data_IF_165492345327
#
_entry.id   IF_165492345327
#
_cell.length_a   1.000
_cell.length_b   1.000
_cell.length_c   1.000
_cell.angle_alpha   90.00
_cell.angle_beta   90.00
_cell.angle_gamma   90.00
#
_symmetry.space_group_name_H-M   'P 1'
#
loop_
_entity.id
_entity.type
_entity.pdbx_description
1 polymer ?
#
# COMPACT_ATOMS: atom_id res chain seq x y z
N UNK A 1 16.41 26.50 -8.39
CA UNK A 1 15.54 25.31 -8.97
C UNK A 1 16.48 24.25 -8.34
N UNK A 2 16.52 23.08 -7.31
CA UNK A 2 17.20 22.02 -6.93
C UNK A 2 17.90 21.15 -8.12
N UNK A 3 18.62 20.33 -7.87
CA UNK A 3 19.25 19.61 -8.80
C UNK A 3 19.05 17.78 -7.97
N UNK A 4 18.75 17.10 -8.63
CA UNK A 4 18.14 15.72 -8.11
C UNK A 4 19.01 14.47 -8.88
N UNK A 5 19.33 13.22 -7.65
CA UNK A 5 19.75 12.33 -8.28
C UNK A 5 18.55 11.13 -8.28
N UNK A 6 18.58 10.36 -8.78
CA UNK A 6 17.68 9.36 -9.00
C UNK A 6 18.77 8.47 -8.92
N UNK A 7 18.43 7.29 -7.72
CA UNK A 7 18.67 6.23 -7.08
C UNK A 7 18.17 5.00 -6.95
N UNK A 8 18.27 4.34 -7.87
CA UNK A 8 17.46 2.70 -7.80
C UNK A 8 18.24 1.46 -7.72
N UNK A 9 18.06 0.76 -6.99
CA UNK A 9 18.61 -0.66 -7.01
C UNK A 9 17.68 -1.59 -7.91
N UNK A 10 18.14 -2.57 -8.76
CA UNK A 10 17.72 -2.91 -9.53
C UNK A 10 17.98 -4.72 -9.60
N UNK A 11 17.23 -5.81 -10.08
CA UNK A 11 17.56 -7.32 -10.50
C UNK A 11 16.66 -7.75 -11.48
N UNK A 12 16.74 -7.93 -12.23
CA UNK A 12 15.57 -8.99 -13.42
C UNK A 12 14.89 -8.16 -14.01
N UNK A 13 14.75 -6.65 -14.13
CA UNK A 13 13.61 -6.19 -13.93
C UNK A 13 13.53 -5.29 -15.93
N UNK A 14 14.23 -6.14 -16.73
CA UNK A 14 14.08 -5.77 -18.26
C UNK A 14 12.69 -5.40 -18.19
N UNK A 15 11.37 -5.85 -18.26
CA UNK A 15 10.35 -5.92 -18.63
C UNK A 15 9.49 -4.22 -18.15
N UNK A 16 10.07 -3.90 -17.48
CA UNK A 16 9.43 -2.56 -16.69
C UNK A 16 10.56 -1.44 -16.76
N UNK A 17 11.70 -1.68 -16.02
CA UNK A 17 12.53 -0.63 -16.35
C UNK A 17 12.83 0.56 -16.98
N UNK A 18 12.79 0.35 -18.26
CA UNK A 18 12.93 1.48 -19.70
C UNK A 18 11.51 2.16 -19.38
N UNK A 19 10.16 1.85 -18.87
CA UNK A 19 9.18 2.33 -18.93
C UNK A 19 9.53 3.67 -17.74
N UNK A 20 9.78 2.80 -16.42
CA UNK A 20 10.07 3.77 -15.25
C UNK A 20 11.10 5.10 -15.74
N UNK A 21 12.38 4.82 -16.17
CA UNK A 21 13.49 5.51 -16.94
C UNK A 21 13.13 6.49 -17.80
N UNK A 22 12.24 5.90 -18.49
CA UNK A 22 11.24 7.20 -19.28
C UNK A 22 10.72 8.15 -18.71
N UNK A 23 9.73 7.42 -18.18
CA UNK A 23 8.91 8.43 -17.01
C UNK A 23 9.71 9.84 -15.84
N UNK A 24 10.81 9.54 -15.75
CA UNK A 24 11.28 10.22 -14.82
C UNK A 24 12.42 10.91 -15.70
N UNK A 25 13.42 10.60 -16.31
CA UNK A 25 14.34 11.05 -17.08
C UNK A 25 14.84 12.56 -17.09
N UNK A 26 13.85 12.94 -17.80
CA UNK A 26 13.68 14.52 -17.73
C UNK A 26 13.60 15.49 -16.67
N UNK A 27 12.99 14.57 -15.60
CA UNK A 27 13.28 15.34 -14.02
C UNK A 27 14.18 15.37 -13.17
N UNK A 28 15.12 14.48 -13.24
CA UNK A 28 16.34 14.42 -12.51
C UNK A 28 17.51 15.05 -13.27
N UNK A 29 18.51 15.12 -12.51
CA UNK A 29 19.72 15.51 -13.15
C UNK A 29 21.05 14.89 -13.39
N UNK A 30 20.90 13.71 -12.75
CA UNK A 30 21.50 12.19 -12.54
C UNK A 30 20.72 11.13 -12.26
N UNK A 31 21.12 10.36 -12.80
CA UNK A 31 20.67 8.82 -12.51
C UNK A 31 21.75 7.89 -12.40
N UNK A 32 21.19 6.94 -11.21
CA UNK A 32 22.58 6.13 -10.47
C UNK A 32 21.93 5.05 -10.52
N UNK A 33 22.33 4.02 -11.02
CA UNK A 33 21.51 2.17 -11.09
C UNK A 33 22.54 1.60 -10.37
N UNK A 34 22.32 1.16 -9.25
CA UNK A 34 23.11 -0.62 -8.61
C UNK A 34 22.23 -1.37 -8.69
N UNK A 35 22.93 -2.03 -9.93
CA UNK A 35 22.96 -3.87 -10.19
C UNK A 35 22.96 -4.25 -9.00
N UNK A 36 21.73 -5.50 -8.20
CA UNK A 36 22.19 -6.56 -7.71
C UNK A 36 22.43 -7.73 -7.87
N UNK A 37 22.58 -8.18 -9.22
CA UNK A 37 22.83 -9.46 -9.82
C UNK A 37 22.00 -9.89 -10.55
N UNK A 38 21.59 -8.65 -11.48
CA UNK A 38 20.83 -9.46 -12.89
C UNK A 38 21.42 -9.86 -13.84
N UNK A 39 21.07 -11.27 -14.65
CA UNK A 39 21.31 -12.22 -15.70
C UNK A 39 20.53 -12.21 -16.91
N UNK A 40 19.40 -10.94 -16.77
CA UNK A 40 18.52 -10.61 -17.77
C UNK A 40 19.07 -9.19 -18.93
N UNK A 41 18.39 -8.26 -19.91
CA UNK A 41 18.99 -7.40 -20.45
C UNK A 41 18.56 -6.25 -19.58
N UNK A 42 18.52 -6.41 -18.30
CA UNK A 42 18.05 -5.28 -17.38
C UNK A 42 19.42 -4.10 -17.62
N UNK A 43 21.30 -4.45 -17.30
CA UNK A 43 21.91 -3.73 -17.19
C UNK A 43 22.12 -3.60 -18.94
N UNK A 44 21.97 -3.77 -20.25
CA UNK A 44 21.66 -3.11 -21.22
C UNK A 44 20.84 -2.45 -21.70
N UNK A 45 19.70 -2.51 -20.91
CA UNK A 45 18.42 -1.16 -21.04
C UNK A 45 18.70 0.23 -20.44
N UNK A 46 19.77 -0.24 -18.84
CA UNK A 46 19.89 1.16 -18.11
C UNK A 46 21.02 1.63 -18.42
N UNK A 47 22.00 0.96 -19.52
CA UNK A 47 22.98 2.09 -20.01
C UNK A 47 22.26 3.11 -20.97
N UNK A 48 21.57 3.01 -21.85
CA UNK A 48 20.93 3.65 -22.73
C UNK A 48 20.45 4.62 -21.80
N UNK A 49 20.56 4.90 -20.81
CA UNK A 49 20.04 6.02 -19.97
C UNK A 49 20.85 6.63 -18.97
N UNK A 50 22.28 6.19 -18.64
CA UNK A 50 23.44 6.44 -17.91
C UNK A 50 24.24 5.55 -17.87
N UNK A 51 25.55 6.20 -17.64
CA UNK A 51 26.70 5.25 -17.21
C UNK A 51 27.18 4.94 -15.87
N UNK A 52 26.32 5.88 -15.10
CA UNK A 52 26.81 5.61 -13.56
C UNK A 52 25.84 4.60 -13.43
N UNK A 53 26.21 3.17 -13.67
CA UNK A 53 25.35 1.70 -13.16
C UNK A 53 26.87 0.80 -12.02
N UNK A 54 26.24 0.72 -11.24
CA UNK A 54 27.03 0.11 -10.13
C UNK A 54 27.03 -1.54 -9.80
N UNK A 55 27.80 -2.59 -9.83
CA UNK A 55 27.58 -4.01 -9.25
C UNK A 55 27.23 -3.91 -7.69
N UNK A 56 26.49 -4.29 -7.09
CA UNK A 56 26.30 -4.60 -5.75
C UNK A 56 26.10 -6.13 -5.48
N UNK A 57 27.22 -6.63 -4.66
CA UNK A 57 27.31 -8.15 -4.49
C UNK A 57 25.88 -8.62 -3.31
N UNK A 58 24.46 -9.00 -3.44
CA UNK A 58 23.57 -9.13 -2.70
C UNK A 58 23.69 -9.75 -1.48
N UNK A 59 23.54 -9.26 -0.49
CA UNK A 59 23.59 -10.13 1.04
C UNK A 59 22.17 -10.06 1.47
N UNK A 60 21.10 -10.08 1.41
CA UNK A 60 19.91 -10.34 1.81
C UNK A 60 19.87 -8.80 2.81
N UNK A 61 19.61 -8.31 2.09
CA UNK A 61 19.86 -6.70 2.88
C UNK A 61 19.37 -5.54 1.87
N UNK A 62 18.14 -5.25 1.98
CA UNK A 62 17.90 -3.92 1.07
C UNK A 62 18.25 -2.97 1.18
N UNK A 63 18.17 -2.39 2.66
CA UNK A 63 18.93 -1.00 2.86
C UNK A 63 20.46 -0.68 2.17
N UNK A 64 21.47 -1.67 2.52
CA UNK A 64 22.46 -1.73 2.42
C UNK A 64 22.25 -1.12 0.69
N UNK A 65 22.06 -2.06 -0.04
CA UNK A 65 22.16 -1.97 -1.56
C UNK A 65 21.60 -0.53 -1.48
N UNK A 66 20.24 0.22 -0.91
CA UNK A 66 19.96 1.16 -1.36
C UNK A 66 20.72 2.53 -1.11
N UNK A 67 21.62 2.60 0.60
CA UNK A 67 22.48 3.12 1.10
C UNK A 67 23.90 3.53 0.24
N UNK A 68 24.14 1.98 -0.94
CA UNK A 68 25.07 1.88 -1.28
C UNK A 68 24.68 3.02 -2.84
N UNK A 69 23.75 3.09 -3.19
CA UNK A 69 23.21 3.78 -4.58
C UNK A 69 23.00 4.72 -3.92
N UNK A 70 22.77 5.58 -2.54
CA UNK A 70 22.82 6.80 -1.98
C UNK A 70 24.16 7.42 -2.06
N UNK A 71 25.29 6.83 -1.75
CA UNK A 71 26.71 6.96 -1.61
C UNK A 71 27.25 7.54 -2.76
N UNK A 72 26.48 7.10 -4.15
CA UNK A 72 26.81 7.81 -5.32
C UNK A 72 25.80 8.87 -5.80
N UNK A 73 25.50 9.34 -5.01
CA UNK A 73 24.39 10.49 -5.36
C UNK A 73 25.02 11.85 -5.44
N UNK A 74 25.45 12.70 -6.01
CA UNK A 74 25.90 13.95 -6.33
C UNK A 74 24.69 15.27 -6.09
N UNK A 75 23.66 14.93 -6.80
CA UNK A 75 23.13 16.37 -6.63
C UNK A 75 22.46 16.76 -4.88
N UNK A 76 21.80 18.15 -4.71
CA UNK A 76 20.85 18.67 -3.62
C UNK A 76 20.47 17.30 -3.18
N UNK A 77 19.30 16.85 -3.70
CA UNK A 77 18.45 15.59 -3.55
C UNK A 77 18.49 14.64 -3.96
N UNK A 78 17.95 13.41 -3.31
CA UNK A 78 17.70 12.15 -4.31
C UNK A 78 16.34 11.41 -4.09
N UNK A 79 15.55 11.84 -5.42
CA UNK A 79 14.89 10.81 -5.33
C UNK A 79 15.36 9.36 -5.45
N UNK A 80 14.30 8.22 -4.60
CA UNK A 80 14.38 6.91 -5.34
C UNK A 80 13.15 6.47 -5.73
N UNK A 81 13.52 5.73 -6.74
CA UNK A 81 12.11 4.74 -7.37
C UNK A 81 12.26 3.11 -7.59
N UNK A 82 11.57 2.43 -7.40
CA UNK A 82 11.32 1.20 -8.09
C UNK A 82 12.01 1.18 -9.23
N UNK A 83 12.17 -0.50 -9.52
CA UNK A 83 11.95 -0.27 -11.34
C UNK A 83 10.59 -0.64 -12.17
N UNK A 84 9.60 -1.01 -11.41
CA UNK A 84 8.11 -0.99 -11.73
C UNK A 84 7.45 0.34 -11.42
N UNK A 85 8.40 1.56 -10.76
CA UNK A 85 7.50 2.68 -10.47
C UNK A 85 7.36 3.53 -11.53
N UNK A 86 6.23 4.50 -12.26
CA UNK A 86 6.08 5.30 -13.14
C UNK A 86 5.19 6.66 -12.44
N UNK A 87 5.96 8.04 -13.15
CA UNK A 87 5.21 9.08 -12.87
C UNK A 87 4.54 9.63 -13.93
N UNK A 88 3.34 9.26 -13.94
CA UNK A 88 2.42 9.83 -14.80
C UNK A 88 2.56 11.22 -15.16
N UNK A 89 2.16 10.89 -16.22
CA UNK A 89 2.06 12.90 -17.26
C UNK A 89 1.63 14.00 -16.31
N UNK A 90 0.30 13.73 -15.79
CA UNK A 90 -0.08 14.87 -14.63
C UNK A 90 1.11 14.97 -13.51
N UNK A 91 1.11 13.73 -13.32
CA UNK A 91 2.43 13.98 -11.62
C UNK A 91 4.07 14.27 -12.29
N UNK A 92 4.21 14.37 -13.33
CA UNK A 92 5.47 15.37 -13.94
C UNK A 92 5.35 16.61 -13.81
N UNK A 93 3.64 16.97 -14.51
CA UNK A 93 4.09 18.41 -15.13
C UNK A 93 4.34 19.33 -13.28
N UNK A 94 3.28 18.45 -12.31
CA UNK A 94 3.66 18.59 -11.01
C UNK A 94 5.05 18.87 -10.17
N UNK A 95 6.27 17.73 -10.72
CA UNK A 95 7.48 17.48 -10.25
C UNK A 95 8.04 18.57 -10.63
N UNK A 96 8.04 19.18 -12.31
CA UNK A 96 8.83 20.13 -12.79
C UNK A 96 8.23 21.05 -12.20
N UNK A 97 7.09 21.49 -11.53
CA UNK A 97 6.55 22.93 -10.56
C UNK A 97 7.95 22.87 -9.41
N UNK A 98 7.50 21.59 -8.79
CA UNK A 98 7.79 21.50 -7.33
C UNK A 98 9.51 21.64 -7.43
N UNK A 99 10.46 21.12 -8.37
CA UNK A 99 12.03 21.10 -8.68
C UNK A 99 12.15 22.67 -8.73
N UNK A 100 11.23 23.51 -9.89
CA UNK A 100 11.35 24.75 -9.30
C UNK A 100 11.38 25.48 -8.32
N UNK A 101 10.71 25.09 -7.67
CA UNK A 101 9.97 26.19 -6.30
C UNK A 101 10.02 25.99 -4.70
N UNK A 102 10.89 24.64 -4.80
CA UNK A 102 10.77 23.93 -3.87
C UNK A 102 12.00 24.70 -2.65
N UNK A 103 11.52 24.64 -1.54
CA UNK A 103 12.48 25.77 -0.56
C UNK A 103 13.52 24.66 -0.10
N UNK A 104 14.79 24.96 0.19
CA UNK A 104 15.49 24.50 -0.24
C UNK A 104 15.96 24.19 1.66
N UNK A 105 14.93 24.56 2.57
CA UNK A 105 14.69 24.16 3.43
C UNK A 105 14.32 22.85 4.00
N UNK A 106 13.53 22.74 2.93
CA UNK A 106 12.69 21.58 3.42
C UNK A 106 13.94 20.25 2.81
N UNK A 107 13.44 18.69 4.21
CA UNK A 107 14.40 17.95 4.47
C UNK A 107 14.11 16.75 3.17
N UNK A 108 12.90 16.47 3.40
CA UNK A 108 11.80 15.24 2.42
C UNK A 108 10.66 15.87 2.26
N UNK A 109 10.52 15.40 0.94
CA UNK A 109 8.93 15.66 0.02
C UNK A 109 8.04 14.47 0.19
N UNK A 110 7.20 13.91 1.05
CA UNK A 110 6.34 12.89 0.76
C UNK A 110 5.80 13.17 -0.41
N UNK A 111 5.67 12.13 -1.02
CA UNK A 111 4.78 11.98 -2.01
C UNK A 111 3.92 10.65 -2.34
N UNK A 112 2.55 10.74 -3.02
CA UNK A 112 1.56 9.53 -2.96
C UNK A 112 2.16 8.38 -3.76
N UNK A 113 1.87 7.26 -3.06
CA UNK A 113 2.28 6.08 -3.90
C UNK A 113 0.84 5.06 -3.53
N UNK A 114 0.15 4.96 -4.89
CA UNK A 114 -0.69 4.14 -5.82
C UNK A 114 -0.05 3.24 -5.94
N UNK A 115 -0.59 1.52 -5.17
CA UNK A 115 -0.26 0.71 -5.31
C UNK A 115 -1.23 -0.32 -5.54
N UNK A 116 -2.71 -0.13 -5.49
CA UNK A 116 -3.91 -0.78 -6.01
C UNK A 116 -4.75 0.09 -7.14
N UNK A 117 -5.71 -0.26 -7.94
CA UNK A 117 -6.32 0.25 -9.08
C UNK A 117 -7.60 -0.29 -9.52
N UNK A 118 -8.47 0.22 -9.53
CA UNK A 118 -10.01 -0.02 -10.08
C UNK A 118 -8.96 -0.16 -11.70
N UNK A 119 -10.40 -1.36 -12.43
CA UNK A 119 -10.66 -1.50 -13.69
C UNK A 119 -10.29 -0.60 -14.84
N UNK A 120 -10.36 1.17 -14.29
CA UNK A 120 -10.24 2.37 -15.49
C UNK A 120 -8.81 2.96 -15.09
N UNK A 121 -8.20 2.44 -14.09
CA UNK A 121 -7.03 3.06 -13.71
C UNK A 121 -6.73 3.96 -12.31
N UNK A 122 -7.96 4.19 -11.79
CA UNK A 122 -8.08 5.22 -10.56
C UNK A 122 -7.35 4.23 -9.66
N UNK A 123 -6.68 5.25 -8.64
CA UNK A 123 -5.76 4.57 -7.43
C UNK A 123 -7.15 3.78 -6.18
N UNK A 124 -7.23 3.03 -5.74
CA UNK A 124 -7.84 2.45 -5.08
C UNK A 124 -7.31 2.33 -3.69
N UNK A 125 -5.82 2.31 -3.37
CA UNK A 125 -5.23 2.52 -2.21
C UNK A 125 -3.98 3.23 -2.09
N UNK A 126 -3.71 4.09 -1.99
CA UNK A 126 -2.76 4.91 -1.47
C UNK A 126 -1.79 5.38 -0.08
N UNK A 127 -0.97 5.23 -0.11
CA UNK A 127 0.00 6.21 1.12
C UNK A 127 0.57 7.08 0.71
N UNK A 128 1.21 7.93 1.75
CA UNK A 128 2.61 8.96 1.57
C UNK A 128 4.04 8.06 1.38
N UNK A 129 4.92 8.15 0.63
CA UNK A 129 5.86 7.40 1.17
C UNK A 129 6.98 9.16 1.11
N UNK A 130 8.26 8.48 1.73
CA UNK A 130 9.43 9.71 1.44
C UNK A 130 10.55 9.18 0.58
N UNK A 131 9.76 9.97 -0.93
CA UNK A 131 10.75 10.00 -2.04
C UNK A 131 11.54 11.01 -2.60
N UNK A 132 11.26 12.06 -2.06
CA UNK A 132 12.50 13.32 -2.20
C UNK A 132 13.19 13.40 -0.85
N UNK A 133 14.68 13.19 -0.64
CA UNK A 133 15.55 13.34 0.17
C UNK A 133 16.68 14.58 0.37
N UNK A 134 16.78 14.93 1.09
CA UNK A 134 18.29 15.91 0.91
C UNK A 134 19.34 15.15 0.85
N UNK A 135 19.89 15.43 0.28
CA UNK A 135 21.32 14.72 -0.16
C UNK A 135 22.30 15.72 0.99
N UNK A 136 22.65 15.14 2.35
CA UNK A 136 23.12 15.39 3.54
C UNK A 136 23.93 14.62 4.39
N UNK A 137 23.83 13.37 4.14
CA UNK A 137 24.19 12.42 4.97
C UNK A 137 23.24 11.92 6.46
N UNK A 138 22.46 12.41 6.03
CA UNK A 138 21.19 12.42 7.44
C UNK A 138 20.59 11.04 7.25
N UNK A 139 19.84 11.46 5.91
CA UNK A 139 18.58 10.19 5.41
C UNK A 139 19.37 8.65 4.99
N UNK A 140 19.15 7.77 5.66
CA UNK A 140 19.44 6.62 5.40
C UNK A 140 18.93 5.43 5.61
N UNK A 141 18.77 4.05 4.23
CA UNK A 141 17.67 3.29 4.38
C UNK A 141 17.97 2.43 6.21
N UNK A 142 16.99 2.01 6.91
CA UNK A 142 17.19 1.13 7.82
C UNK A 142 16.13 -0.44 7.43
N UNK A 143 16.53 -1.07 8.15
CA UNK A 143 16.17 -2.80 7.74
C UNK A 143 16.49 -3.64 6.88
N UNK A 144 16.99 -4.71 7.16
CA UNK A 144 17.19 -5.62 5.98
C UNK A 144 15.66 -5.72 4.97
N UNK A 145 14.75 -5.80 5.14
CA UNK A 145 13.56 -5.76 4.29
C UNK A 145 12.09 -5.32 4.76
N UNK A 146 11.61 -4.53 4.12
CA UNK A 146 10.56 -3.63 3.96
C UNK A 146 11.21 -2.14 5.03
N UNK A 147 12.15 -2.10 3.82
CA UNK A 147 12.97 -0.94 4.42
C UNK A 147 12.49 0.34 4.36
N UNK A 148 13.05 1.18 5.28
CA UNK A 148 12.26 2.85 5.46
C UNK A 148 13.75 3.77 5.68
N UNK A 149 13.13 5.39 5.21
CA UNK A 149 13.61 6.00 5.54
C UNK A 149 12.99 7.02 7.11
N UNK A 150 13.63 6.69 7.96
CA UNK A 150 13.23 7.48 9.39
C UNK A 150 12.64 9.37 8.93
N UNK A 151 11.45 9.85 8.47
CA UNK A 151 11.33 10.91 8.15
C UNK A 151 11.05 12.00 9.35
N UNK A 152 12.26 12.47 9.65
CA UNK A 152 13.10 14.04 10.12
C UNK A 152 12.69 14.98 9.63
N UNK A 153 13.21 16.36 10.23
CA UNK A 153 13.46 17.23 9.48
C UNK A 153 12.02 18.17 9.63
N UNK A 154 12.21 18.96 8.21
CA UNK A 154 11.34 19.58 7.57
C UNK A 154 10.40 18.90 6.59
N UNK A 155 9.04 18.49 6.66
CA UNK A 155 9.03 17.79 5.83
C UNK A 155 7.46 18.21 5.01
N UNK A 156 7.83 18.34 3.72
CA UNK A 156 6.35 18.79 3.02
C UNK A 156 5.93 17.39 2.35
N UNK A 157 4.60 17.60 2.53
CA UNK A 157 3.57 16.78 1.86
C UNK A 157 2.85 17.39 0.36
N UNK A 158 3.31 16.48 -0.36
CA UNK A 158 2.90 16.70 -2.00
C UNK A 158 1.84 15.73 -2.52
N UNK A 159 0.74 16.65 -3.37
CA UNK A 159 -0.11 15.91 -3.77
C UNK A 159 0.30 14.90 -5.62
N UNK A 160 1.72 14.79 -5.62
CA UNK A 160 2.69 13.90 -6.90
C UNK A 160 2.26 12.58 -6.32
N UNK A 161 1.82 11.99 -7.00
CA UNK A 161 2.03 10.31 -7.41
C UNK A 161 2.78 9.90 -8.09
N UNK A 162 3.37 8.92 -7.16
CA UNK A 162 4.27 7.46 -8.09
C UNK A 162 3.43 6.57 -7.90
N UNK A 163 3.27 6.04 -9.24
CA UNK A 163 2.09 4.95 -9.74
C UNK A 163 3.32 3.45 -9.41
N UNK A 164 2.60 2.70 -8.47
CA UNK A 164 3.32 1.20 -8.53
C UNK A 164 2.37 0.32 -10.01
N UNK A 165 2.97 -0.27 -11.17
CA UNK A 165 2.91 -0.73 -12.05
C UNK A 165 3.35 -1.90 -12.32
N UNK A 166 3.60 -3.03 -11.23
CA UNK A 166 4.32 -4.36 -11.16
C UNK A 166 3.66 -5.28 -12.40
N UNK A 167 4.21 -5.80 -12.79
CA UNK A 167 3.52 -7.11 -13.69
C UNK A 167 3.80 -8.30 -13.14
N UNK A 168 4.46 -8.59 -11.70
CA UNK A 168 4.69 -9.75 -11.31
C UNK A 168 3.58 -10.18 -10.54
N UNK A 169 3.16 -11.46 -10.62
CA UNK A 169 2.07 -11.92 -10.12
C UNK A 169 2.28 -12.67 -8.85
N UNK A 170 3.25 -13.19 -8.73
CA UNK A 170 3.61 -14.48 -7.97
C UNK A 170 4.31 -13.54 -6.36
N UNK A 171 3.91 -13.91 -5.29
CA UNK A 171 4.68 -13.62 -3.69
C UNK A 171 6.22 -14.03 -3.98
N UNK A 172 7.55 -13.57 -4.07
CA UNK A 172 8.37 -13.96 -4.37
C UNK A 172 8.66 -14.63 -2.06
N UNK A 173 9.22 -15.70 -1.98
CA UNK A 173 9.56 -16.28 -0.62
C UNK A 173 10.99 -15.14 -0.02
N UNK A 174 11.36 -14.62 -0.80
CA UNK A 174 12.82 -13.54 -0.54
C UNK A 174 12.68 -13.20 0.74
N UNK A 175 11.41 -12.42 0.99
CA UNK A 175 11.22 -11.15 2.65
C UNK A 175 10.92 -12.46 3.47
N UNK A 176 10.52 -14.05 3.04
CA UNK A 176 10.19 -14.75 4.28
C UNK A 176 11.92 -14.78 4.62
N UNK A 177 12.47 -15.66 3.72
CA UNK A 177 13.60 -16.03 3.67
C UNK A 177 14.86 -15.30 4.79
N UNK A 178 14.84 -14.28 4.21
CA UNK A 178 15.56 -12.94 5.08
C UNK A 178 14.93 -12.90 6.32
N UNK A 179 13.56 -12.76 6.96
CA UNK A 179 13.71 -12.96 8.27
C UNK A 179 14.05 -14.19 8.75
N UNK A 180 13.60 -15.29 8.21
CA UNK A 180 13.97 -16.64 9.04
C UNK A 180 15.47 -16.53 9.31
N UNK A 181 16.67 -16.26 8.22
CA UNK A 181 17.90 -16.07 8.24
C UNK A 181 18.34 -15.58 9.40
N UNK A 182 17.88 -14.32 9.68
CA UNK A 182 17.72 -12.61 10.72
C UNK A 182 17.91 -13.72 12.28
N UNK A 183 16.29 -14.35 12.26
CA UNK A 183 16.19 -15.31 13.29
C UNK A 183 17.31 -16.27 13.95
N UNK A 184 17.08 -16.82 12.80
CA UNK A 184 18.23 -18.12 12.94
C UNK A 184 19.89 -17.74 13.17
N UNK A 185 19.83 -16.69 12.65
CA UNK A 185 21.12 -15.81 13.14
C UNK A 185 21.04 -15.09 14.90
N UNK A 186 20.25 -15.18 15.70
CA UNK A 186 19.98 -14.92 16.87
C UNK A 186 19.61 -13.43 16.59
N UNK A 187 19.23 -12.98 15.94
CA UNK A 187 18.95 -11.60 15.58
C UNK A 187 17.10 -11.07 16.06
N UNK A 188 16.89 -10.14 17.05
CA UNK A 188 15.96 -10.34 17.86
C UNK A 188 15.23 -9.25 16.78
N UNK A 189 13.72 -9.44 16.36
CA UNK A 189 13.33 -8.64 15.58
C UNK A 189 12.77 -6.97 16.46
N UNK A 190 12.36 -6.06 16.12
CA UNK A 190 12.39 -4.95 16.46
C UNK A 190 10.50 -5.12 16.20
N UNK A 191 10.13 -4.02 16.63
CA UNK A 191 8.75 -3.79 16.52
C UNK A 191 8.10 -3.90 15.33
N UNK A 192 8.95 -3.24 13.85
CA UNK A 192 8.65 -2.96 12.61
C UNK A 192 8.66 -4.26 12.35
N UNK A 193 9.87 -4.59 12.44
CA UNK A 193 10.16 -6.05 11.67
C UNK A 193 9.66 -7.30 11.74
N UNK A 194 8.80 -7.34 13.58
CA UNK A 194 8.05 -8.31 13.84
C UNK A 194 7.01 -8.24 13.39
N UNK A 195 6.10 -6.65 12.75
CA UNK A 195 4.67 -6.42 12.26
C UNK A 195 4.91 -7.46 10.73
N UNK A 196 6.15 -6.96 10.22
CA UNK A 196 6.26 -7.73 8.37
C UNK A 196 6.61 -9.22 8.14
N UNK A 197 7.47 -10.09 9.70
CA UNK A 197 7.40 -11.16 9.76
C UNK A 197 5.86 -11.79 9.81
N UNK A 198 5.28 -11.07 10.44
CA UNK A 198 4.36 -11.91 10.65
C UNK A 198 3.29 -11.72 9.14
N UNK A 199 3.42 -10.64 8.93
CA UNK A 199 2.74 -10.19 7.62
C UNK A 199 3.27 -11.21 6.51
N UNK A 200 4.48 -11.61 6.31
CA UNK A 200 5.27 -12.80 4.95
C UNK A 200 4.81 -13.87 5.54
N UNK A 201 4.30 -14.33 6.90
CA UNK A 201 4.14 -15.96 7.29
C UNK A 201 2.71 -15.54 6.61
N UNK A 202 1.50 -14.89 6.72
CA UNK A 202 0.16 -14.53 6.38
C UNK A 202 0.33 -14.86 4.65
N UNK A 203 1.00 -13.87 4.16
CA UNK A 203 1.18 -14.04 2.54
C UNK A 203 1.56 -15.63 2.16
N UNK A 204 2.42 -16.08 3.04
CA UNK A 204 2.62 -17.16 2.40
C UNK A 204 1.72 -18.81 2.72
N UNK A 205 0.45 -17.91 3.40
CA UNK A 205 -0.60 -19.04 4.15
C UNK A 205 -0.11 -19.41 5.31
N UNK A 206 0.91 -18.92 6.21
CA UNK A 206 1.64 -19.83 7.21
C UNK A 206 0.86 -18.96 8.78
N UNK A 207 -0.71 -19.17 8.46
CA UNK A 207 -1.67 -18.69 9.37
C UNK A 207 -1.54 -18.91 10.72
N UNK A 208 -1.14 -19.87 11.68
CA UNK A 208 -0.87 -19.97 13.12
C UNK A 208 0.58 -19.65 13.48
N UNK A 209 1.43 -19.71 12.65
CA UNK A 209 2.79 -19.11 13.07
C UNK A 209 2.13 -17.30 12.61
N UNK A 210 1.96 -16.72 11.66
CA UNK A 210 1.48 -15.25 11.34
C UNK A 210 0.36 -14.96 12.66
N UNK A 211 -0.28 -15.58 13.41
CA UNK A 211 -1.60 -15.20 14.28
C UNK A 211 -0.26 -14.94 15.85
N UNK A 212 0.58 -15.96 15.78
CA UNK A 212 1.56 -16.38 16.84
C UNK A 212 2.38 -14.83 16.67
N UNK A 213 2.75 -14.53 15.89
CA UNK A 213 3.80 -12.82 15.80
C UNK A 213 3.47 -12.07 15.40
N UNK A 214 2.17 -11.71 15.27
CA UNK A 214 1.68 -10.69 15.30
C UNK A 214 1.23 -10.31 16.59
N UNK A 215 0.30 -11.61 17.63
CA UNK A 215 0.19 -11.39 18.96
C UNK A 215 1.88 -10.94 19.99
N UNK A 216 2.97 -11.85 19.74
CA UNK A 216 3.93 -10.65 20.30
C UNK A 216 4.14 -9.45 19.58
N UNK A 217 4.21 -9.38 18.67
CA UNK A 217 3.80 -7.56 17.88
C UNK A 217 2.70 -6.71 18.68
N UNK A 218 1.95 -7.29 19.07
CA UNK A 218 1.01 -6.38 19.87
C UNK A 218 1.20 -5.80 21.37
N UNK A 219 1.95 -7.12 21.95
CA UNK A 219 2.90 -6.73 23.05
C UNK A 219 4.26 -6.11 23.09
N UNK A 220 4.02 -5.16 22.12
CA UNK A 220 5.64 -4.86 22.16
C UNK A 220 5.09 -3.05 22.85
N UNK A 221 5.76 -2.51 23.52
CA UNK A 221 5.34 -0.83 23.95
C UNK A 221 5.97 -0.55 22.79
N UNK A 222 6.62 -0.15 22.12
CA UNK A 222 7.41 0.96 20.92
C UNK A 222 6.57 0.21 19.67
N UNK A 223 5.57 -0.59 19.07
CA UNK A 223 4.83 -0.92 17.91
C UNK A 223 4.00 0.57 17.80
N UNK A 224 4.10 0.86 16.45
CA UNK A 224 3.57 1.92 15.93
C UNK A 224 2.05 1.25 15.95
N UNK A 225 0.82 2.48 16.17
CA UNK A 225 -0.62 2.18 16.74
C UNK A 225 -1.12 1.73 15.14
N UNK A 226 -0.88 2.17 13.93
CA UNK A 226 -1.05 1.94 13.08
C UNK A 226 -1.21 0.73 12.61
N UNK A 227 0.29 0.24 12.61
CA UNK A 227 0.42 -1.33 12.55
C UNK A 227 -0.47 -2.28 13.68
N UNK A 228 -0.63 -1.73 14.49
CA UNK A 228 -1.30 -2.20 15.80
C UNK A 228 -3.02 -2.63 15.05
N UNK A 229 -3.49 -1.47 14.83
CA UNK A 229 -4.77 -1.55 14.23
C UNK A 229 -4.76 -2.46 12.91
N UNK A 230 -3.75 -2.27 12.25
CA UNK A 230 -3.56 -3.52 10.98
C UNK A 230 -3.34 -4.76 11.30
N UNK A 231 -2.90 -5.03 12.25
CA UNK A 231 -2.54 -6.40 13.00
C UNK A 231 -3.46 -7.00 13.24
N UNK A 232 -4.94 -6.25 14.03
CA UNK A 232 -5.67 -6.49 14.40
C UNK A 232 -6.79 -7.43 13.44
N UNK A 233 -6.30 -6.30 12.00
CA UNK A 233 -6.76 -6.85 11.14
C UNK A 233 -6.14 -7.95 10.42
N UNK A 234 -5.44 -7.78 9.59
CA UNK A 234 -4.57 -9.04 9.74
C UNK A 234 -4.77 -10.72 10.60
N UNK A 235 -4.93 -10.66 11.62
CA UNK A 235 -4.94 -11.39 12.86
C UNK A 235 -6.34 -11.88 12.31
N UNK A 236 -7.33 -11.30 12.33
CA UNK A 236 -8.87 -11.69 11.93
C UNK A 236 -9.19 -11.95 10.31
N UNK A 237 -8.30 -11.90 9.20
CA UNK A 237 -7.84 -12.64 8.22
C UNK A 237 -7.25 -13.98 8.44
N UNK A 238 -6.16 -13.79 8.91
CA UNK A 238 -5.76 -15.07 9.58
C UNK A 238 -6.67 -16.57 10.40
N UNK A 239 -7.88 -15.95 11.49
CA UNK A 239 -8.65 -16.22 11.61
C UNK A 239 -9.69 -17.09 10.79
N UNK A 240 -10.24 -15.94 9.93
CA UNK A 240 -11.23 -16.71 8.76
C UNK A 240 -10.81 -17.65 8.04
N UNK A 241 -9.47 -17.48 8.02
CA UNK A 241 -8.63 -18.77 6.85
C UNK A 241 -8.62 -20.19 7.18
N UNK A 242 -8.74 -20.08 8.73
CA UNK A 242 -8.67 -21.15 9.84
C UNK A 242 -10.00 -21.59 10.10
N UNK A 243 -11.13 -20.58 9.74
CA UNK A 243 -12.27 -21.38 10.34
C UNK A 243 -12.45 -21.04 11.49
N UNK A 244 -11.64 -20.19 12.55
CA UNK A 244 -12.46 -19.69 13.48
C UNK A 244 -12.62 -18.24 13.90
N UNK A 245 -13.89 -18.38 13.45
CA UNK A 245 -14.86 -17.33 13.23
C UNK A 245 -15.04 -16.10 14.38
N UNK A 246 -14.83 -17.30 15.55
CA UNK A 246 -15.19 -16.71 17.28
C UNK A 246 -14.16 -15.51 17.28
N UNK A 247 -12.63 -16.20 17.06
CA UNK A 247 -11.66 -15.52 17.13
C UNK A 247 -11.36 -14.22 16.25
N UNK A 248 -11.96 -14.38 15.03
CA UNK A 248 -11.94 -13.48 13.56
C UNK A 248 -12.37 -11.96 14.58
N UNK A 249 -14.17 -12.42 14.48
CA UNK A 249 -14.49 -10.99 15.47
C UNK A 249 -13.51 -10.30 16.65
N UNK A 250 -13.35 -11.20 17.31
CA UNK A 250 -12.71 -10.80 18.76
C UNK A 250 -11.64 -9.75 18.01
N UNK A 251 -10.57 -10.28 16.99
CA UNK A 251 -9.79 -9.57 16.74
C UNK A 251 -9.99 -8.18 16.08
N UNK A 252 -10.71 -8.10 15.45
CA UNK A 252 -11.40 -7.13 14.69
C UNK A 252 -11.84 -5.91 15.17
N UNK A 253 -12.46 -6.43 16.39
CA UNK A 253 -12.99 -5.66 17.77
C UNK A 253 -11.97 -5.06 18.81
N UNK A 254 -11.13 -5.57 18.76
CA UNK A 254 -9.61 -5.57 19.62
C UNK A 254 -8.92 -4.57 18.93
N UNK A 255 -8.99 -4.13 17.58
CA UNK A 255 -8.56 -2.88 17.39
C UNK A 255 -9.09 -1.49 18.12
N UNK A 256 -10.30 -1.50 18.36
CA UNK A 256 -11.05 -0.63 19.07
C UNK A 256 -10.59 -0.22 20.39
N UNK A 257 -9.24 -0.85 21.21
CA UNK A 257 -8.41 -0.87 22.46
C UNK A 257 -7.15 0.14 21.60
N UNK A 258 -7.10 0.55 20.48
CA UNK A 258 -6.16 1.23 19.94
C UNK A 258 -7.07 2.64 19.28
N UNK A 259 -7.58 2.91 18.78
CA UNK A 259 -8.61 4.05 17.94
C UNK A 259 -9.83 3.91 18.31
N UNK A 260 -10.97 4.81 17.60
CA UNK A 260 -12.07 4.69 17.38
C UNK A 260 -12.20 4.18 16.06
N UNK A 261 -13.57 3.77 15.72
CA UNK A 261 -13.99 2.66 14.79
C UNK A 261 -13.29 2.83 13.12
N UNK A 262 -12.38 2.42 12.50
CA UNK A 262 -12.33 3.28 11.15
C UNK A 262 -13.28 2.95 10.09
N UNK A 263 -12.83 3.24 8.84
CA UNK A 263 -14.19 3.01 7.72
C UNK A 263 -14.02 1.49 7.46
N UNK A 264 -12.54 1.11 7.32
CA UNK A 264 -12.16 -0.31 6.88
C UNK A 264 -12.30 -1.41 8.07
N UNK A 265 -12.31 -0.94 9.31
CA UNK A 265 -13.00 -2.16 10.29
C UNK A 265 -14.24 -2.35 10.13
N UNK A 266 -15.12 -1.02 9.97
CA UNK A 266 -16.64 -1.18 9.77
C UNK A 266 -17.22 -2.10 8.77
N UNK A 267 -16.41 -2.08 7.67
CA UNK A 267 -16.49 -2.70 6.54
C UNK A 267 -16.27 -4.24 6.65
N UNK A 268 -15.32 -4.62 7.94
CA UNK A 268 -14.43 -5.52 7.95
C UNK A 268 -15.82 -6.82 9.07
N UNK A 269 -15.97 -5.99 9.82
CA UNK A 269 -17.04 -5.83 11.07
C UNK A 269 -18.49 -6.44 10.50
N UNK A 270 -18.72 -5.84 9.15
CA UNK A 270 -19.83 -5.78 8.69
C UNK A 270 -20.04 -7.14 7.83
N UNK A 271 -18.88 -7.30 6.86
CA UNK A 271 -18.70 -8.79 6.43
C UNK A 271 -18.86 -9.96 7.29
N UNK A 272 -18.16 -9.99 8.13
CA UNK A 272 -17.97 -11.04 9.12
C UNK A 272 -20.06 -11.09 9.67
N UNK A 273 -20.58 -9.90 9.49
CA UNK A 273 -22.16 -10.36 9.92
C UNK A 273 -23.14 -10.80 9.05
N UNK A 274 -22.58 -10.36 7.54
CA UNK A 274 -23.20 -11.13 6.17
C UNK A 274 -22.89 -12.48 6.32
N UNK A 275 -21.55 -12.67 6.56
CA UNK A 275 -21.16 -14.31 6.51
C UNK A 275 -22.00 -15.08 7.87
N UNK A 276 -22.59 -14.20 8.93
CA UNK A 276 -23.60 -14.67 9.57
C UNK A 276 -25.10 -14.90 9.04
N UNK A 277 -25.56 -14.01 8.22
CA UNK A 277 -26.83 -13.72 7.72
C UNK A 277 -27.64 -12.84 8.88
N UNK A 278 -26.37 -11.96 9.69
CA UNK A 278 -27.08 -10.98 10.53
C UNK A 278 -27.21 -9.55 9.85
N UNK A 279 -28.18 -9.67 8.79
CA UNK A 279 -28.22 -8.28 7.84
C UNK A 279 -28.28 -7.06 8.54
N UNK A 280 -28.92 -6.98 9.83
CA UNK A 280 -29.88 -5.90 10.29
C UNK A 280 -28.39 -5.19 10.81
N UNK A 281 -27.16 -6.00 11.80
CA UNK A 281 -26.15 -5.36 12.37
C UNK A 281 -25.27 -5.22 11.15
N UNK A 282 -24.95 -6.16 10.37
CA UNK A 282 -23.59 -5.75 9.22
C UNK A 282 -24.46 -4.39 8.57
N UNK A 283 -25.71 -3.71 8.04
CA UNK A 283 -26.52 -2.53 8.21
C UNK A 283 -25.81 -1.81 8.73
N UNK A 284 -25.97 -1.67 10.07
CA UNK A 284 -25.26 -0.73 11.32
C UNK A 284 -23.68 -0.22 10.79
N UNK A 285 -22.82 -1.28 10.78
CA UNK A 285 -21.51 -1.03 10.49
C UNK A 285 -21.35 -0.65 9.13
N UNK A 286 -22.13 -0.86 8.15
CA UNK A 286 -21.84 -0.19 7.01
C UNK A 286 -22.65 1.36 7.00
N UNK A 287 -23.34 1.53 7.64
CA UNK A 287 -23.82 2.76 7.54
C UNK A 287 -22.51 3.72 8.57
N UNK A 288 -22.01 2.92 9.38
CA UNK A 288 -20.87 3.52 10.17
C UNK A 288 -20.21 3.78 9.17
N UNK A 289 -19.40 3.32 8.36
CA UNK A 289 -18.40 3.76 7.60
C UNK A 289 -18.50 4.26 6.47
N UNK A 290 -19.58 4.68 6.27
CA UNK A 290 -19.97 5.68 4.92
C UNK A 290 -20.27 7.57 5.80
N UNK A 291 -20.75 7.53 6.92
CA UNK A 291 -20.39 8.72 7.54
C UNK A 291 -19.51 8.70 8.67
N UNK A 292 -18.39 8.25 8.40
CA UNK A 292 -16.59 8.39 8.57
C UNK A 292 -16.15 9.73 7.33
N UNK A 293 -15.44 10.39 7.91
CA UNK A 293 -14.83 11.17 7.16
C UNK A 293 -13.52 10.79 6.99
N UNK A 294 -12.48 10.65 5.42
CA UNK A 294 -11.30 10.66 5.19
C UNK A 294 -10.13 11.74 5.98
N UNK A 295 -9.34 11.24 6.73
CA UNK A 295 -8.38 11.87 7.06
C UNK A 295 -7.42 11.65 6.55
N UNK A 296 -6.75 12.63 5.54
CA UNK A 296 -5.62 12.73 4.00
C UNK A 296 -4.37 13.03 4.43
N UNK A 297 -4.56 13.50 6.38
CA UNK A 297 -3.25 14.33 6.77
C UNK A 297 -2.72 13.27 7.65
N UNK A 298 -3.38 12.24 8.07
CA UNK A 298 -3.48 11.41 9.74
C UNK A 298 -1.98 10.15 9.33
N UNK A 299 -1.41 10.17 7.99
CA UNK A 299 -0.49 8.89 7.99
C UNK A 299 -1.02 7.54 8.12
N UNK A 300 -2.39 7.23 8.21
CA UNK A 300 -3.12 5.89 8.70
C UNK A 300 -3.27 5.44 6.81
N UNK A 301 -3.67 4.06 7.10
CA UNK A 301 -3.48 3.22 5.70
C UNK A 301 -4.94 3.29 5.58
N UNK A 302 -5.13 3.71 4.79
CA UNK A 302 -6.91 3.63 4.29
C UNK A 302 -7.48 3.36 3.36
N UNK A 303 -8.24 2.57 3.10
CA UNK A 303 -8.88 1.69 1.90
C UNK A 303 -9.97 3.04 1.59
N UNK A 304 -9.59 3.89 0.54
CA UNK A 304 -10.65 4.86 0.21
C UNK A 304 -12.01 3.90 -0.29
N UNK A 305 -12.34 3.05 -0.92
CA UNK A 305 -13.09 2.38 -1.21
C UNK A 305 -13.99 1.92 0.12
N UNK A 306 -13.72 1.99 1.57
CA UNK A 306 -14.74 1.36 2.53
C UNK A 306 -15.08 2.84 3.08
N UNK A 307 -14.73 3.85 2.16
CA UNK A 307 -15.95 4.98 2.87
C UNK A 307 -17.31 5.44 1.65
N UNK A 308 -17.14 4.57 0.80
CA UNK A 308 -18.28 4.71 -0.32
C UNK A 308 -18.58 3.63 -0.96
N UNK A 309 -17.80 3.16 -1.62
CA UNK A 309 -18.30 1.53 -3.06
C UNK A 309 -18.36 0.16 -2.10
N UNK A 310 -17.49 -0.13 -1.02
CA UNK A 310 -17.19 -1.00 -0.36
C UNK A 310 -18.70 -1.30 0.52
N UNK A 311 -19.17 -0.09 1.20
CA UNK A 311 -20.50 -0.50 2.19
C UNK A 311 -21.86 -0.19 1.27
N UNK A 312 -21.43 0.47 -0.12
CA UNK A 312 -22.53 0.83 -0.70
C UNK A 312 -23.36 -0.55 -1.14
N UNK A 313 -22.38 -1.60 -1.46
CA UNK A 313 -22.06 -2.89 -2.19
C UNK A 313 -22.71 -4.07 -1.35
N UNK A 314 -22.12 -3.38 0.01
CA UNK A 314 -22.68 -3.97 1.56
C UNK A 314 -24.06 -3.93 1.72
N UNK A 315 -24.79 -2.71 1.57
CA UNK A 315 -25.81 -2.49 1.85
C UNK A 315 -27.04 -2.39 0.67
N UNK A 316 -26.65 -2.42 -0.45
CA UNK A 316 -27.84 -3.04 -1.58
C UNK A 316 -28.17 -4.62 -1.61
N UNK A 317 -26.71 -5.17 -0.96
CA UNK A 317 -26.64 -6.68 -0.89
C UNK A 317 -27.93 -7.19 0.33
N UNK A 318 -27.56 -6.35 1.80
CA UNK A 318 -28.22 -6.62 3.25
C UNK A 318 -29.82 -5.86 3.35
N UNK A 319 -30.10 -4.85 2.26
CA UNK A 319 -31.36 -4.71 1.99
C UNK A 319 -32.20 -5.66 1.32
N UNK A 320 -31.54 -6.41 -0.02
CA UNK A 320 -32.90 -7.21 -1.06
C UNK A 320 -32.66 -8.38 0.02
N UNK A 321 -31.45 -8.86 0.90
CA UNK A 321 -31.66 -10.12 1.73
C UNK A 321 -32.95 -9.78 2.60
N UNK A 322 -32.91 -8.56 3.36
CA UNK A 322 -33.98 -8.20 3.99
C UNK A 322 -35.34 -7.89 3.56
N UNK A 323 -35.71 -7.72 1.80
CA UNK A 323 -36.90 -8.23 1.41
C UNK A 323 -36.90 -6.30 1.05
N UNK A 324 -35.74 -5.25 1.79
CA UNK A 324 -36.11 -4.15 1.66
C UNK A 324 -35.85 -3.33 0.04
N UNK A 325 -36.28 -4.01 -1.32
CA UNK A 325 -35.82 -3.33 -2.46
C UNK A 325 -35.40 -1.63 -2.68
N UNK A 326 -36.62 -1.53 -1.98
CA UNK A 326 -36.63 0.54 -2.05
C UNK A 326 -35.23 0.86 -1.63
N UNK A 327 -34.93 0.48 -0.29
CA UNK A 327 -33.60 0.55 -0.16
C UNK A 327 -32.43 0.21 -0.69
N UNK A 328 -32.49 -1.07 -1.41
CA UNK A 328 -31.19 -2.01 -2.16
C UNK A 328 -30.99 -1.41 -3.24
N UNK A 329 -31.94 -0.87 -4.17
CA UNK A 329 -32.23 0.01 -5.56
C UNK A 329 -31.18 1.32 -4.98
N UNK A 330 -31.47 2.21 -4.04
CA UNK A 330 -31.22 3.08 -3.68
C UNK A 330 -29.52 3.51 -3.45
N UNK A 331 -29.35 2.07 -3.03
CA UNK A 331 -27.87 2.17 -2.73
C UNK A 331 -27.37 1.34 -3.99
N UNK A 332 -27.84 0.38 -4.74
CA UNK A 332 -26.98 0.02 -6.16
C UNK A 332 -27.15 1.25 -7.35
N UNK A 333 -28.05 2.25 -6.95
CA UNK A 333 -27.81 4.06 -7.90
C UNK A 333 -26.75 4.81 -7.50
N UNK A 334 -26.22 4.70 -6.10
CA UNK A 334 -25.61 5.10 -5.55
C UNK A 334 -23.77 4.41 -5.95
N UNK A 335 -23.84 3.49 -6.23
CA UNK A 335 -22.53 2.68 -6.55
C UNK A 335 -22.32 2.92 -8.25
N UNK A 336 -23.60 3.11 -8.94
CA UNK A 336 -23.69 3.27 -10.30
C UNK A 336 -23.05 5.18 -10.44
N UNK A 337 -23.34 6.20 -9.62
CA UNK A 337 -22.92 7.44 -9.55
C UNK A 337 -21.11 7.27 -9.77
N UNK A 338 -21.14 6.28 -8.79
CA UNK A 338 -19.24 6.03 -8.71
C UNK A 338 -18.62 5.51 -9.63
N UNK A 339 -19.07 4.44 -10.16
CA UNK A 339 -18.49 3.35 -11.17
C UNK A 339 -19.52 2.71 -12.05
N UNK A 340 -20.17 4.09 -13.11
CA UNK A 340 -21.17 4.01 -13.70
C UNK A 340 -20.98 2.25 -14.46
N UNK A 341 -19.89 1.64 -14.83
CA UNK A 341 -19.22 0.73 -15.84
C UNK A 341 -18.86 -0.77 -14.73
N UNK A 342 -19.36 -0.82 -13.64
CA UNK A 342 -18.77 -1.54 -12.73
C UNK A 342 -20.16 -2.87 -13.18
N UNK A 343 -19.25 -4.28 -12.82
CA UNK A 343 -20.17 -5.25 -13.42
C UNK A 343 -21.06 -5.44 -12.24
N UNK A 344 -20.91 -5.35 -11.27
CA UNK A 344 -21.77 -5.24 -9.86
C UNK A 344 -23.18 -4.45 -9.88
N UNK A 345 -22.88 -3.27 -10.04
CA UNK A 345 -23.99 -2.70 -10.58
C UNK A 345 -24.68 -2.70 -11.22
N UNK A 346 -23.83 -3.18 -13.12
CA UNK A 346 -25.12 -3.34 -14.06
C UNK A 346 -25.47 -4.73 -13.83
N UNK A 347 -25.11 -5.83 -13.05
CA UNK A 347 -25.68 -6.98 -12.63
C UNK A 347 -27.36 -7.02 -11.16
N UNK A 348 -26.58 -5.83 -10.39
CA UNK A 348 -27.78 -5.87 -9.70
C UNK A 348 -28.36 -4.98 -10.31
N UNK A 349 -28.18 -4.10 -11.19
CA UNK A 349 -29.59 -2.73 -12.12
C UNK A 349 -30.43 -3.97 -13.13
N UNK A 350 -29.82 -4.97 -13.67
CA UNK A 350 -30.51 -5.83 -14.12
C UNK A 350 -31.60 -6.43 -13.56
N UNK A 351 -30.94 -7.00 -12.22
CA UNK A 351 -31.80 -7.72 -11.53
C UNK A 351 -33.09 -7.27 -10.59
N UNK A 352 -32.68 -5.89 -10.19
CA UNK A 352 -33.81 -4.75 -9.90
C UNK A 352 -34.32 -4.65 -10.83
N UNK A 353 -34.34 -4.46 -12.32
CA UNK A 353 -35.54 -4.09 -13.04
C UNK A 353 -36.65 -5.15 -13.70
N UNK A 354 -35.97 -6.78 -13.71
CA UNK A 354 -36.57 -7.65 -13.81
C UNK A 354 -37.23 -8.09 -12.18
N UNK A 355 -37.25 -7.64 -11.09
CA UNK A 355 -38.31 -7.59 -9.92
C UNK A 355 -39.02 -6.73 -10.00
N UNK A 356 -38.65 -5.60 -10.54
CA UNK A 356 -40.09 -4.76 -10.71
C UNK A 356 -41.31 -5.20 -11.60
N UNK A 357 -40.88 -5.54 -12.63
CA UNK A 357 -41.67 -5.92 -13.47
C UNK A 357 -42.27 -7.66 -13.74
N UNK A 358 -41.89 -7.92 -12.70
CA UNK A 358 -42.24 -9.30 -11.88
C UNK A 358 -43.53 -9.07 -10.74
N UNK A 359 -43.51 -7.88 -9.77
CA UNK A 359 -44.17 -7.59 -9.19
C UNK A 359 -45.67 -6.52 -9.55
N UNK A 360 -45.14 -6.23 -10.89
CA UNK A 360 -46.17 -5.44 -11.56
C UNK A 360 -47.25 -6.42 -12.25
#
# INVERSE_FOLDING_TARGET
MISISLCMIVKNEEKVIERCLRSVKNLVDEIIIVDTGSTDKTKEIVHRYTNNVYDFKWRDDFSKARNFSFSKATKEYILWLDADDVILKKDREMFISLKKTLDTNIDIVMMKYNTAYDKNGNPTFSYNRERLVKNNNKYKWVSPVHEVIVPTGNILYSNIAISHKSVKKEYSKRNLNIFKKMINNGIKLDARQQYYYARELYYHGMYEDSIKEYRDFLNMDEAWIENKIDACIEISRCFYNINDYKNQIRFLLKSLEYDAPRANICCEVANYFIQKEKYDIAIYWYNAAINLKQDINSGRFENLECYDYIPYLGLCLCYDKIGNYKKAMKYNELLGKIRPDDEKYLYNKAYFDNLKNSIL
#
